data_IF_641258177717
#
_entry.id   IF_641258177717
#
_cell.length_a   1.000
_cell.length_b   1.000
_cell.length_c   1.000
_cell.angle_alpha   90.00
_cell.angle_beta   90.00
_cell.angle_gamma   90.00
#
_symmetry.space_group_name_H-M   'P 1'
#
loop_
_entity.id
_entity.type
_entity.pdbx_description
1 polymer ?
#
# COMPACT_ATOMS: atom_id res chain seq x y z
N UNK A 1 1.28 16.62 -18.86
CA UNK A 1 1.48 15.66 -19.70
C UNK A 1 2.08 15.04 -20.78
N UNK A 2 2.73 16.17 -21.16
CA UNK A 2 2.70 16.04 -22.73
C UNK A 2 4.37 15.11 -23.18
N UNK A 3 4.90 14.24 -22.68
CA UNK A 3 4.86 13.02 -22.85
C UNK A 3 4.07 11.48 -23.49
N UNK A 4 2.90 11.92 -23.33
CA UNK A 4 2.02 10.93 -24.15
C UNK A 4 1.44 11.51 -25.45
N UNK A 5 1.73 12.66 -25.83
CA UNK A 5 1.38 13.72 -27.16
C UNK A 5 2.10 12.67 -28.18
N UNK A 6 3.36 12.35 -28.11
CA UNK A 6 3.79 10.99 -29.08
C UNK A 6 4.60 9.76 -28.55
N UNK A 7 4.40 8.74 -29.73
CA UNK A 7 4.94 7.76 -29.40
C UNK A 7 5.95 6.81 -28.50
N UNK A 8 5.94 6.26 -27.93
CA UNK A 8 7.07 5.78 -26.90
C UNK A 8 7.51 4.15 -27.53
N UNK A 9 8.70 4.50 -28.10
CA UNK A 9 9.59 3.64 -28.80
C UNK A 9 10.94 2.74 -28.39
N UNK A 10 10.32 3.26 -26.70
CA UNK A 10 11.64 1.86 -26.14
C UNK A 10 10.91 0.49 -26.18
N UNK A 11 10.71 0.05 -27.09
CA UNK A 11 10.44 -1.33 -27.22
C UNK A 11 9.15 -2.04 -27.15
N UNK A 12 8.52 -3.66 -27.29
CA UNK A 12 7.22 -3.70 -27.62
C UNK A 12 6.31 -3.10 -26.62
N UNK A 13 6.21 -3.06 -25.48
CA UNK A 13 5.48 -2.17 -24.37
C UNK A 13 5.37 -0.86 -24.40
N UNK A 14 6.15 0.32 -25.10
CA UNK A 14 6.09 1.19 -24.98
C UNK A 14 4.42 1.94 -25.76
N UNK A 15 4.53 1.57 -27.01
CA UNK A 15 3.13 2.13 -27.75
C UNK A 15 2.26 1.45 -26.63
N UNK A 16 1.68 0.39 -26.37
CA UNK A 16 0.35 0.28 -25.46
C UNK A 16 0.27 0.51 -24.38
N UNK A 17 1.85 0.89 -23.00
CA UNK A 17 1.56 1.11 -22.33
C UNK A 17 1.23 3.23 -22.40
N UNK A 18 1.51 3.68 -23.02
CA UNK A 18 1.36 4.96 -23.95
C UNK A 18 -0.11 5.17 -23.74
N UNK A 19 -0.72 4.18 -25.00
CA UNK A 19 -1.98 4.32 -24.88
C UNK A 19 -3.05 3.99 -24.06
N UNK A 20 -2.86 2.91 -23.13
CA UNK A 20 -3.42 2.82 -21.90
C UNK A 20 -3.12 3.53 -21.27
N UNK A 21 -2.17 4.50 -20.52
CA UNK A 21 -1.95 5.75 -19.77
C UNK A 21 -2.59 7.14 -20.32
N UNK A 22 -2.77 6.72 -21.61
CA UNK A 22 -3.42 8.05 -22.03
C UNK A 22 -4.99 8.32 -22.31
N UNK A 23 -5.36 7.04 -22.28
CA UNK A 23 -7.01 6.18 -22.02
C UNK A 23 -7.40 6.82 -20.65
N UNK A 24 -6.46 6.72 -19.80
CA UNK A 24 -7.06 6.67 -18.54
C UNK A 24 -6.04 7.89 -17.93
N UNK A 25 -5.21 8.61 -18.57
CA UNK A 25 -4.83 10.01 -17.84
C UNK A 25 -5.43 10.62 -17.04
N UNK A 26 -6.86 10.97 -17.17
CA UNK A 26 -7.52 11.57 -16.18
C UNK A 26 -7.70 11.20 -14.43
N UNK A 27 -7.74 9.71 -14.91
CA UNK A 27 -7.99 8.85 -13.19
C UNK A 27 -6.68 8.73 -12.78
N UNK A 28 -5.72 8.67 -13.69
CA UNK A 28 -4.12 8.20 -12.70
C UNK A 28 -3.74 10.00 -12.07
N UNK A 29 -4.17 10.96 -12.77
CA UNK A 29 -4.56 12.11 -11.93
C UNK A 29 -5.25 12.47 -11.09
N UNK A 30 -6.41 11.69 -10.77
CA UNK A 30 -7.27 12.03 -9.61
C UNK A 30 -6.23 10.60 -8.71
N UNK A 31 -6.06 9.94 -8.90
CA UNK A 31 -5.59 8.91 -7.88
C UNK A 31 -3.96 9.93 -7.61
N UNK A 32 -2.79 9.96 -7.96
CA UNK A 32 -2.04 11.25 -7.45
C UNK A 32 -2.59 12.53 -7.25
N UNK A 33 -3.65 13.24 -7.24
CA UNK A 33 -4.07 14.09 -6.37
C UNK A 33 -4.60 13.56 -4.74
N UNK A 34 -5.39 12.70 -4.88
CA UNK A 34 -6.23 12.19 -3.81
C UNK A 34 -4.50 11.20 -2.71
N UNK A 35 -3.77 10.64 -4.05
CA UNK A 35 -2.12 10.41 -2.96
C UNK A 35 -1.84 11.86 -1.99
N UNK A 36 -1.28 12.41 -2.73
CA UNK A 36 -1.01 13.83 -2.32
C UNK A 36 -1.69 14.68 -0.86
N UNK A 37 -3.14 14.84 -1.30
CA UNK A 37 -4.16 14.70 -0.46
C UNK A 37 -4.14 13.87 1.32
N UNK A 38 -3.80 13.28 1.26
CA UNK A 38 -3.79 11.51 2.09
C UNK A 38 -2.42 11.69 2.85
N UNK A 39 -1.39 12.01 1.87
CA UNK A 39 0.14 12.07 2.65
C UNK A 39 0.36 13.43 2.96
N UNK A 40 -0.76 14.40 2.73
CA UNK A 40 -0.88 15.82 3.54
C UNK A 40 -1.45 15.72 4.66
N UNK A 41 -2.24 14.81 5.07
CA UNK A 41 -2.93 14.72 6.31
C UNK A 41 -2.58 13.40 6.95
N UNK A 42 -1.56 12.53 6.72
CA UNK A 42 -0.83 11.62 7.41
C UNK A 42 0.06 11.76 7.89
N UNK A 43 1.27 13.17 7.46
CA UNK A 43 2.03 13.69 8.05
C UNK A 43 2.27 14.04 9.32
N UNK A 44 0.70 14.65 9.82
CA UNK A 44 0.45 15.44 10.94
C UNK A 44 0.21 14.00 12.08
N UNK A 45 0.71 12.50 11.74
CA UNK A 45 0.92 11.56 12.80
C UNK A 45 2.16 11.09 13.22
N UNK A 46 3.08 11.90 12.64
CA UNK A 46 4.56 11.94 12.76
C UNK A 46 4.96 11.21 14.11
N UNK A 47 4.21 12.12 15.33
CA UNK A 47 4.58 11.10 16.53
C UNK A 47 4.53 9.98 16.82
N UNK A 48 3.21 9.63 16.25
CA UNK A 48 2.78 8.22 16.30
C UNK A 48 3.47 7.21 15.38
N UNK A 49 4.43 8.06 14.60
CA UNK A 49 5.30 6.41 13.44
C UNK A 49 6.01 5.27 14.56
N UNK A 50 5.91 4.25 13.85
CA UNK A 50 6.85 3.18 14.71
C UNK A 50 7.74 2.66 13.04
N UNK A 51 8.69 1.61 13.52
CA UNK A 51 9.61 0.57 12.73
C UNK A 51 8.17 -0.43 12.02
N UNK A 52 8.71 -0.02 10.63
CA UNK A 52 7.35 -0.63 9.22
C UNK A 52 8.15 -1.15 8.66
N UNK A 53 7.97 -2.56 8.68
CA UNK A 53 8.43 -3.37 7.59
C UNK A 53 8.53 -3.10 6.08
N UNK A 54 7.27 -2.79 5.66
CA UNK A 54 7.08 -2.05 4.25
C UNK A 54 6.31 -3.14 3.28
N UNK A 55 6.85 -4.22 3.53
CA UNK A 55 6.13 -5.35 2.78
C UNK A 55 5.90 -6.72 3.69
N UNK A 56 4.95 -6.43 4.45
CA UNK A 56 5.17 -7.69 5.17
C UNK A 56 3.82 -8.91 4.61
N UNK A 57 3.80 -8.84 3.62
CA UNK A 57 2.54 -9.62 2.62
C UNK A 57 3.18 -11.11 2.91
N UNK A 58 2.45 -12.11 2.46
CA UNK A 58 2.50 -13.68 2.86
C UNK A 58 3.87 -14.33 2.41
N UNK A 59 4.39 -13.79 1.15
CA UNK A 59 5.28 -13.95 0.49
C UNK A 59 6.71 -13.87 1.32
N UNK A 60 6.54 -12.64 2.33
CA UNK A 60 7.82 -12.45 3.04
C UNK A 60 7.18 -13.64 4.58
N UNK A 61 6.91 -14.08 4.85
CA UNK A 61 6.56 -14.92 6.04
C UNK A 61 6.64 -16.63 5.76
N UNK A 62 7.85 -17.05 6.09
CA UNK A 62 8.26 -18.39 6.36
C UNK A 62 7.92 -18.96 7.92
N UNK A 63 7.05 -20.11 7.90
CA UNK A 63 6.70 -20.71 8.85
C UNK A 63 7.72 -21.44 8.88
N UNK A 64 8.73 -21.92 10.11
CA UNK A 64 9.37 -22.79 10.78
C UNK A 64 8.92 -23.73 11.70
N UNK A 65 9.18 -24.82 11.98
CA UNK A 65 9.23 -25.38 13.26
C UNK A 65 9.06 -24.27 14.70
N UNK A 66 10.02 -23.94 14.53
CA UNK A 66 10.09 -22.97 15.48
C UNK A 66 9.45 -21.38 15.89
N UNK A 67 8.19 -21.32 14.63
CA UNK A 67 7.48 -20.45 14.97
C UNK A 67 7.55 -19.72 13.24
N UNK A 68 7.18 -18.59 13.10
CA UNK A 68 6.94 -17.27 12.22
C UNK A 68 8.16 -16.65 11.62
N UNK A 69 9.13 -16.65 10.31
CA UNK A 69 10.21 -15.71 10.57
C UNK A 69 9.60 -14.72 9.51
N UNK A 70 9.77 -13.49 9.46
CA UNK A 70 9.17 -12.35 8.62
C UNK A 70 10.68 -11.91 7.82
N UNK A 71 11.14 -12.31 6.40
CA UNK A 71 12.17 -12.19 5.57
C UNK A 71 12.31 -10.25 4.89
N UNK A 72 12.94 -10.32 4.25
CA UNK A 72 12.96 -9.22 3.35
C UNK A 72 13.18 -7.88 3.91
N UNK A 73 13.99 -7.08 4.53
CA UNK A 73 14.21 -6.60 5.89
C UNK A 73 14.74 -4.78 4.60
N UNK A 74 15.07 -5.04 3.47
CA UNK A 74 15.57 -3.73 2.91
C UNK A 74 14.47 -2.50 2.70
N UNK A 75 13.22 -2.34 3.26
CA UNK A 75 12.33 -1.26 2.69
C UNK A 75 11.55 -0.84 4.01
N UNK A 76 12.72 -1.47 5.20
CA UNK A 76 12.51 -0.66 6.09
C UNK A 76 12.22 0.42 7.14
N UNK A 77 11.29 1.28 7.66
CA UNK A 77 11.44 2.41 7.57
C UNK A 77 10.37 3.14 8.79
N UNK A 78 11.11 4.12 9.29
CA UNK A 78 9.72 5.06 10.20
C UNK A 78 8.89 5.47 9.61
N UNK A 79 7.49 4.79 10.01
CA UNK A 79 6.43 5.53 9.16
C UNK A 79 4.92 5.12 10.11
N UNK A 80 3.63 5.58 9.26
CA UNK A 80 2.44 4.73 10.16
C UNK A 80 2.70 3.75 10.06
N UNK A 81 1.82 2.99 11.71
CA UNK A 81 1.36 1.29 11.41
C UNK A 81 0.70 1.01 9.99
N UNK A 82 -0.06 1.82 9.50
CA UNK A 82 -0.99 1.26 8.57
C UNK A 82 -0.09 1.04 6.51
N UNK A 83 1.30 1.56 7.09
CA UNK A 83 1.80 1.22 5.77
C UNK A 83 2.12 -0.56 5.98
N UNK A 84 2.23 -1.17 6.96
CA UNK A 84 2.64 -2.48 7.45
C UNK A 84 0.68 -3.31 7.32
N UNK A 85 -0.35 -2.19 7.95
CA UNK A 85 -1.70 -3.50 7.96
C UNK A 85 -2.46 -3.37 6.83
N UNK A 86 -2.50 -2.25 6.01
CA UNK A 86 -3.01 -2.01 4.73
C UNK A 86 -2.69 -3.36 4.20
N UNK A 87 -1.89 -4.10 4.01
CA UNK A 87 -2.29 -5.91 3.60
C UNK A 87 -2.81 -6.27 4.29
N UNK A 88 -3.45 -6.34 5.52
CA UNK A 88 -4.50 -6.93 6.02
C UNK A 88 -6.01 -6.55 5.61
N UNK A 89 -6.43 -5.52 4.85
CA UNK A 89 -7.69 -5.20 4.21
C UNK A 89 -7.64 -5.78 3.24
N UNK A 90 -9.13 -5.66 2.81
CA UNK A 90 -10.11 -6.01 1.58
C UNK A 90 -9.13 -5.46 -0.01
N UNK A 91 -8.17 -4.15 0.59
CA UNK A 91 -7.93 -3.52 -0.58
C UNK A 91 -6.58 -4.39 -1.15
N UNK A 92 -5.96 -5.19 -0.65
CA UNK A 92 -4.72 -5.73 -0.61
C UNK A 92 -4.93 -7.14 -1.16
N UNK A 93 -6.53 -7.98 -0.69
CA UNK A 93 -6.80 -9.05 -1.36
C UNK A 93 -7.17 -8.62 -2.71
N UNK A 94 -7.78 -8.03 -2.46
CA UNK A 94 -8.80 -7.22 -4.31
C UNK A 94 -7.00 -7.25 -5.37
N UNK A 95 -6.59 -6.46 -4.85
CA UNK A 95 -4.87 -6.14 -5.49
C UNK A 95 -4.16 -7.40 -5.98
N UNK A 96 -4.18 -8.18 -5.16
CA UNK A 96 -3.97 -9.87 -5.53
C UNK A 96 -4.67 -10.83 -6.06
N UNK A 97 -6.09 -10.20 -6.75
CA UNK A 97 -7.03 -11.06 -7.27
C UNK A 97 -8.18 -12.48 -6.29
N UNK A 98 -7.84 -12.15 -5.45
CA UNK A 98 -8.23 -12.66 -4.18
C UNK A 98 -9.55 -12.05 -3.28
N UNK A 99 -10.10 -13.18 -3.06
CA UNK A 99 -11.53 -12.84 -2.76
C UNK A 99 -11.17 -12.71 -0.69
N UNK A 100 -11.61 -11.49 -0.66
CA UNK A 100 -11.55 -10.96 0.88
C UNK A 100 -12.42 -11.65 1.72
N UNK A 101 -11.30 -12.28 2.73
CA UNK A 101 -11.64 -13.03 4.07
C UNK A 101 -12.61 -12.25 4.76
N UNK A 102 -14.08 -12.72 5.07
CA UNK A 102 -14.79 -11.44 6.15
C UNK A 102 -14.45 -10.91 7.26
N UNK A 103 -12.67 -11.27 8.17
CA UNK A 103 -12.32 -10.63 9.10
C UNK A 103 -10.92 -10.00 9.77
N UNK A 104 -10.78 -8.88 8.14
CA UNK A 104 -10.10 -7.54 8.26
C UNK A 104 -10.32 -7.12 10.10
N UNK A 105 -11.53 -6.77 10.65
CA UNK A 105 -11.80 -5.55 11.55
C UNK A 105 -11.39 -6.61 12.50
N UNK A 106 -11.33 -7.65 12.82
CA UNK A 106 -10.79 -8.41 14.30
C UNK A 106 -9.17 -8.27 14.13
N UNK A 107 -8.65 -8.02 12.87
CA UNK A 107 -7.38 -7.83 13.08
C UNK A 107 -6.49 -6.72 13.74
N UNK A 108 -6.96 -5.42 13.52
CA UNK A 108 -7.34 -4.08 13.59
C UNK A 108 -7.34 -3.67 15.42
N UNK A 109 -8.80 -4.49 15.82
CA UNK A 109 -8.97 -4.61 17.39
C UNK A 109 -7.63 -5.24 18.39
N UNK A 110 -7.31 -6.23 17.38
CA UNK A 110 -6.13 -6.41 18.04
C UNK A 110 -4.64 -5.83 18.16
N UNK A 111 -4.59 -5.40 17.01
CA UNK A 111 -3.15 -4.59 16.83
C UNK A 111 -3.34 -3.57 18.04
N UNK A 112 -4.66 -2.80 18.54
CA UNK A 112 -5.07 -1.64 19.04
C UNK A 112 -4.68 -2.34 20.59
N UNK A 113 -5.64 -3.08 20.51
CA UNK A 113 -5.50 -3.84 22.06
C UNK A 113 -3.98 -3.87 22.69
N UNK A 114 -3.11 -4.50 21.86
CA UNK A 114 -1.87 -4.83 22.09
C UNK A 114 -0.74 -3.90 22.02
N UNK A 115 -1.22 -2.51 21.94
CA UNK A 115 -0.16 -1.71 21.27
C UNK A 115 -0.69 -0.84 21.96
N UNK A 116 -1.82 -0.64 21.92
CA UNK A 116 -2.54 1.18 22.65
C UNK A 116 -2.51 1.70 21.46
N UNK A 117 -2.21 1.88 20.11
CA UNK A 117 -2.26 3.14 19.08
C UNK A 117 -4.16 2.42 18.32
N UNK A 118 -3.66 3.38 17.79
CA UNK A 118 -5.21 3.68 16.78
C UNK A 118 -4.66 3.46 15.69
N UNK A 119 -5.37 2.80 14.53
CA UNK A 119 -5.51 2.36 13.32
C UNK A 119 -6.58 3.77 12.61
N UNK A 120 -5.69 4.39 11.92
CA UNK A 120 -6.53 5.36 11.22
C UNK A 120 -6.72 4.76 9.71
N UNK A 121 -8.24 5.22 9.21
CA UNK A 121 -8.95 5.31 7.90
C UNK A 121 -8.08 5.79 6.90
N UNK A 122 -7.37 7.30 7.43
CA UNK A 122 -6.74 7.87 6.41
C UNK A 122 -5.38 7.04 5.91
N UNK A 123 -4.56 6.51 7.07
CA UNK A 123 -3.35 5.91 6.78
C UNK A 123 -3.79 4.50 5.90
N UNK A 124 -4.86 3.82 6.07
CA UNK A 124 -4.91 2.64 5.25
C UNK A 124 -5.37 3.12 4.00
N UNK A 125 -6.30 3.88 3.43
CA UNK A 125 -6.75 4.76 2.30
C UNK A 125 -5.21 5.12 1.57
N UNK A 126 -4.28 5.48 1.88
CA UNK A 126 -3.22 5.86 1.93
C UNK A 126 -2.01 4.90 0.82
N UNK A 127 -2.24 3.94 1.60
CA UNK A 127 -1.19 2.92 1.29
C UNK A 127 -1.54 1.93 -0.40
N UNK A 128 -2.37 1.64 -0.43
CA UNK A 128 -3.28 1.10 -1.97
C UNK A 128 -2.96 1.86 -2.93
N UNK A 129 -2.84 3.14 -2.68
CA UNK A 129 -2.62 4.20 -3.77
C UNK A 129 -0.74 4.46 -3.74
N UNK A 130 0.04 4.13 -3.54
CA UNK A 130 1.37 3.86 -3.33
C UNK A 130 1.79 2.65 -4.53
#
# INVERSE_FOLDING_TARGET
MTDLDRPWTGGPYGEPARALLSAHARHVEQLLIEFDRLVDRVQHTAADWVVTHGEPHPGNLLRTPTGLRLLDWDTVQIAPPERDLWMLTRAFATMLGENPADNSDDAFSRYTKATGRTVTPTGLTLYPLW
#
